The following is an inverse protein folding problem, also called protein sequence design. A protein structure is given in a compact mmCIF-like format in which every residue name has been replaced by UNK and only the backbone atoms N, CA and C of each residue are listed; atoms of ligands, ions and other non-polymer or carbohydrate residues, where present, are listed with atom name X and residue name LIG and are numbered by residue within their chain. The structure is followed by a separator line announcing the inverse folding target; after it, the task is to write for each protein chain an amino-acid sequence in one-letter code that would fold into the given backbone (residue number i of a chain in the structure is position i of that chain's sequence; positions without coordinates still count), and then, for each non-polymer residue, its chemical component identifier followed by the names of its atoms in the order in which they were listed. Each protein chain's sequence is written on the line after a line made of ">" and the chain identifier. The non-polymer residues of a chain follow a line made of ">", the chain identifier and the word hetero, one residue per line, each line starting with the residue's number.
data_IF_464737259281
#
_entry.id   IF_464737259281
#
_cell.length_a   1.000
_cell.length_b   1.000
_cell.length_c   1.000
_cell.angle_alpha   90.00
_cell.angle_beta   90.00
_cell.angle_gamma   90.00
#
_symmetry.space_group_name_H-M   'P 1'
#
loop_
_entity.id
_entity.type
_entity.pdbx_description
1 polymer ?
#
# COMPACT_ATOMS: atom_id res chain seq x y z
N UNK A 1 8.82 -11.64 1.32
CA UNK A 1 7.69 -11.02 0.56
C UNK A 1 6.79 -10.23 1.29
N UNK A 2 6.53 -9.07 2.03
CA UNK A 2 5.57 -8.54 3.30
C UNK A 2 5.00 -7.86 2.44
N UNK A 3 3.80 -7.33 3.10
CA UNK A 3 2.62 -6.57 2.57
C UNK A 3 2.99 -4.93 3.35
N UNK A 4 2.75 -4.14 2.78
CA UNK A 4 3.20 -2.92 3.89
C UNK A 4 1.61 -2.34 3.54
N UNK A 5 1.41 -1.94 5.00
CA UNK A 5 -0.06 -0.96 4.91
C UNK A 5 0.92 0.56 5.15
N UNK A 6 -0.26 1.06 4.00
CA UNK A 6 0.44 2.55 4.17
C UNK A 6 -0.89 3.44 4.86
N UNK A 7 -0.64 4.62 5.62
CA UNK A 7 -2.09 5.43 6.15
C UNK A 7 -1.43 6.50 5.88
N UNK A 8 -2.76 7.48 6.31
CA UNK A 8 -2.62 9.02 6.40
C UNK A 8 -2.29 9.87 4.60
N UNK A 9 -2.63 9.23 3.97
CA UNK A 9 -2.33 9.01 2.38
C UNK A 9 -3.64 10.69 1.79
N UNK A 10 -3.09 11.51 1.37
CA UNK A 10 -4.11 12.50 1.01
C UNK A 10 -5.19 11.78 0.00
N UNK A 11 -6.13 13.02 -0.75
CA UNK A 11 -7.06 12.24 -1.77
C UNK A 11 -6.55 12.35 -3.07
N UNK A 12 -5.44 12.94 -3.19
CA UNK A 12 -5.15 13.06 -4.28
C UNK A 12 -4.02 12.06 -5.11
N UNK A 13 -3.48 11.36 -3.83
CA UNK A 13 -2.60 10.04 -3.82
C UNK A 13 -2.93 9.07 -4.89
N UNK A 14 -2.94 8.31 -6.19
CA UNK A 14 -3.18 7.49 -6.42
C UNK A 14 -1.77 6.48 -6.65
N UNK A 15 -2.50 4.88 -6.91
CA UNK A 15 -1.78 3.95 -7.35
C UNK A 15 -0.36 3.94 -7.87
N UNK A 16 -0.49 4.71 -9.11
CA UNK A 16 1.12 5.32 -10.05
C UNK A 16 1.95 6.28 -9.40
N UNK A 17 0.53 6.95 -8.29
CA UNK A 17 2.04 7.86 -7.42
C UNK A 17 2.91 7.12 -6.41
N UNK A 18 1.85 6.16 -5.57
CA UNK A 18 2.70 5.13 -4.88
C UNK A 18 3.50 4.48 -5.47
N UNK A 19 3.19 3.93 -6.30
CA UNK A 19 4.09 2.40 -7.00
C UNK A 19 5.34 3.96 -7.77
N UNK A 20 5.56 4.48 -8.39
CA UNK A 20 6.87 5.67 -8.20
C UNK A 20 7.36 5.78 -7.34
N UNK A 21 6.73 5.78 -6.03
CA UNK A 21 7.47 6.20 -4.96
C UNK A 21 8.10 5.20 -3.85
N UNK A 22 7.36 3.91 -4.11
CA UNK A 22 8.53 2.61 -3.55
C UNK A 22 8.71 2.08 -4.58
N UNK A 23 9.17 2.29 -6.06
CA UNK A 23 10.02 2.16 -6.91
C UNK A 23 11.42 2.83 -7.02
N UNK A 24 11.97 3.58 -5.94
CA UNK A 24 12.95 4.14 -5.35
C UNK A 24 13.59 3.28 -4.42
N UNK A 25 12.80 2.47 -3.69
CA UNK A 25 13.06 1.52 -2.85
C UNK A 25 12.83 -0.21 -3.33
N UNK A 26 12.27 -0.36 -4.31
CA UNK A 26 12.54 -1.79 -4.88
C UNK A 26 11.05 -2.13 -5.88
N UNK A 27 11.10 -3.25 -5.71
CA UNK A 27 9.98 -3.68 -6.79
C UNK A 27 8.49 -3.82 -5.96
N UNK A 28 7.52 -2.85 -6.87
CA UNK A 28 6.16 -3.18 -6.53
C UNK A 28 5.54 -4.37 -7.12
N UNK A 29 5.35 -4.96 -6.50
CA UNK A 29 4.57 -6.49 -7.20
C UNK A 29 3.30 -6.53 -7.11
N UNK A 30 2.36 -6.28 -6.19
CA UNK A 30 0.98 -5.57 -6.13
C UNK A 30 0.56 -4.29 -5.34
N UNK A 31 -0.62 -3.84 -5.63
CA UNK A 31 -0.79 -2.69 -5.47
C UNK A 31 -2.32 -2.53 -5.00
N UNK A 32 -2.69 -2.46 -3.97
CA UNK A 32 -4.35 -1.80 -3.63
C UNK A 32 -4.56 -0.84 -2.92
N UNK A 33 -5.25 0.16 -3.26
CA UNK A 33 -5.21 1.65 -2.37
C UNK A 33 -6.75 1.59 -2.38
N UNK A 34 -7.53 1.37 -1.04
CA UNK A 34 -8.74 1.56 -0.23
C UNK A 34 -8.90 3.01 -0.89
N UNK A 35 -10.23 3.09 -1.98
CA UNK A 35 -10.58 4.32 -1.61
C UNK A 35 -11.91 4.05 -0.97
N UNK A 36 -12.58 5.62 -0.64
CA UNK A 36 -14.13 5.17 -0.18
C UNK A 36 -15.17 5.36 -1.54
N UNK A 37 -15.68 4.94 -1.92
CA UNK A 37 -16.77 4.48 -2.97
C UNK A 37 -17.76 5.98 -3.10
N UNK A 38 -17.89 6.26 -1.62
CA UNK A 38 -19.58 6.65 -1.14
C UNK A 38 -19.08 8.24 -1.37
N UNK A 39 -17.77 8.66 -0.25
CA UNK A 39 -17.51 9.72 -0.72
C UNK A 39 -16.44 10.52 -1.80
N UNK A 40 -16.15 9.29 -2.52
CA UNK A 40 -15.10 9.86 -3.54
C UNK A 40 -13.54 10.23 -2.74
N UNK A 41 -13.55 10.31 -1.34
CA UNK A 41 -12.18 10.46 -0.87
C UNK A 41 -11.10 9.04 -0.74
N UNK A 42 -10.47 9.18 -1.29
CA UNK A 42 -9.33 8.12 -0.37
C UNK A 42 -9.24 8.08 1.19
N UNK A 43 -9.70 6.64 1.72
CA UNK A 43 -9.77 6.81 3.40
C UNK A 43 -8.43 6.98 3.66
N UNK A 44 -7.39 7.28 2.54
CA UNK A 44 -5.99 7.56 2.81
C UNK A 44 -5.20 6.12 3.63
N UNK A 45 -5.64 5.10 3.01
CA UNK A 45 -4.90 3.82 3.19
C UNK A 45 -5.02 3.26 1.87
N UNK A 46 -3.58 2.76 2.11
CA UNK A 46 -3.35 1.51 0.91
C UNK A 46 -1.97 0.18 0.88
N UNK A 47 -2.53 -0.85 0.38
CA UNK A 47 -1.52 -2.32 0.86
C UNK A 47 -0.75 -2.60 -0.77
N UNK A 48 0.74 -2.34 -0.13
CA UNK A 48 1.40 -2.53 -1.47
C UNK A 48 2.42 -3.92 -1.00
N UNK A 49 2.57 -5.01 -1.82
CA UNK A 49 3.59 -5.96 -1.74
C UNK A 49 5.02 -5.90 -2.55
N UNK A 50 5.61 -6.27 -1.34
CA UNK A 50 6.85 -5.66 -1.93
C UNK A 50 8.25 -7.12 -1.46
N UNK A 51 9.36 -7.26 -1.83
CA UNK A 51 9.96 -7.94 -1.29
C UNK A 51 10.66 -7.64 -0.13
N UNK A 52 11.26 -8.74 0.60
CA UNK A 52 11.11 -8.82 2.11
C UNK A 52 12.26 -7.41 3.06
N UNK A 53 13.38 -7.47 1.67
CA UNK A 53 14.68 -6.60 2.02
C UNK A 53 14.00 -5.15 1.63
N UNK A 54 13.56 -4.56 0.55
CA UNK A 54 12.67 -3.60 0.06
C UNK A 54 11.85 -2.73 0.88
N UNK A 55 10.65 -3.50 1.23
CA UNK A 55 9.72 -3.71 1.98
C UNK A 55 9.75 -2.79 3.25
N UNK A 56 10.85 -3.72 3.92
CA UNK A 56 11.47 -2.89 5.27
C UNK A 56 12.49 -1.54 4.83
N UNK A 57 13.23 -1.72 3.61
CA UNK A 57 13.75 -0.06 3.69
C UNK A 57 12.83 0.68 3.32
N UNK A 58 11.71 0.44 2.58
CA UNK A 58 10.26 1.75 2.29
C UNK A 58 9.98 1.48 3.71
N UNK A 59 9.61 1.10 4.53
CA UNK A 59 9.04 1.50 5.50
C UNK A 59 10.02 1.98 6.87
N UNK A 60 11.35 2.21 7.16
CA UNK A 60 12.43 2.91 7.13
C UNK A 60 12.53 4.15 6.66
N UNK A 61 12.12 4.47 5.86
CA UNK A 61 12.40 5.41 4.90
C UNK A 61 11.39 6.60 5.10
N UNK A 62 10.09 5.88 4.60
CA UNK A 62 8.66 6.44 4.48
C UNK A 62 7.85 6.30 5.39
N UNK A 63 8.19 6.24 6.80
CA UNK A 63 6.67 5.97 7.64
C UNK A 63 7.42 7.40 8.47
N UNK A 64 6.33 8.19 8.75
CA UNK A 64 6.69 9.17 9.50
C UNK A 64 6.46 10.17 7.79
N UNK A 65 6.84 10.00 7.10
CA UNK A 65 7.36 10.77 5.97
C UNK A 65 5.98 12.04 5.73
N UNK A 66 6.43 13.34 5.30
CA UNK A 66 4.97 14.31 4.83
C UNK A 66 5.01 14.25 3.53
N UNK A 67 4.04 13.56 2.92
CA UNK A 67 3.04 13.64 1.87
C UNK A 67 1.77 14.19 1.65
N UNK A 68 2.38 15.79 0.75
CA UNK A 68 1.86 16.77 0.44
C UNK A 68 1.13 17.31 1.63
N UNK A 69 1.62 17.61 3.09
CA UNK A 69 1.17 17.96 3.99
C UNK A 69 0.46 17.12 5.09
N UNK A 70 0.20 15.97 4.72
CA UNK A 70 -0.60 14.76 5.69
C UNK A 70 1.00 13.97 5.76
N UNK A 71 1.39 13.85 6.90
CA UNK A 71 2.00 12.49 7.43
C UNK A 71 1.72 11.01 7.45
N UNK A 72 2.54 10.45 6.20
CA UNK A 72 2.06 9.11 6.18
C UNK A 72 2.59 8.37 7.10
N UNK A 73 2.29 7.09 7.36
CA UNK A 73 2.86 5.98 8.14
C UNK A 73 1.96 4.40 7.10
N UNK A 74 3.64 4.01 7.13
CA UNK A 74 3.92 2.82 6.44
C UNK A 74 4.42 1.78 7.30
N UNK A 75 3.65 0.90 7.69
CA UNK A 75 3.66 -0.08 8.73
C UNK A 75 3.42 -1.77 7.72
N UNK A 76 4.10 -2.50 8.34
CA UNK A 76 4.66 -3.90 8.09
C UNK A 76 2.93 -4.66 8.15
N UNK A 77 2.40 -5.13 7.57
CA UNK A 77 1.13 -5.83 8.21
C UNK A 77 1.18 -6.96 7.90
N UNK A 78 1.11 -8.02 9.05
CA UNK A 78 0.99 -9.72 8.49
C UNK A 78 -0.71 -9.95 7.74
N UNK A 79 -0.86 -8.89 6.69
CA UNK A 79 -1.75 -9.64 5.80
C UNK A 79 -1.17 -11.28 4.89
N UNK A 80 -1.81 -12.25 5.60
CA UNK A 80 -1.34 -13.21 4.90
C UNK A 80 -1.17 -13.73 3.86
N UNK A 81 -0.61 -13.99 2.84
CA UNK A 81 -0.96 -14.62 1.53
C UNK A 81 -2.02 -15.17 1.51
N UNK A 82 -2.70 -14.99 0.85
CA UNK A 82 -3.96 -15.63 0.12
C UNK A 82 -3.51 -16.49 -0.87
N UNK A 83 -2.38 -16.83 -0.95
CA UNK A 83 -2.39 -17.73 -1.71
C UNK A 83 -3.64 -18.85 -2.19
N UNK A 84 -4.34 -18.11 -2.89
CA UNK A 84 -5.11 -19.09 -3.75
C UNK A 84 -7.03 -19.59 -2.77
N UNK A 85 -7.77 -18.16 -3.16
CA UNK A 85 -8.91 -19.12 -2.83
C UNK A 85 -9.73 -18.66 -3.87
N UNK A 86 -9.36 -19.40 -5.00
CA UNK A 86 -10.29 -19.59 -6.51
C UNK A 86 -11.66 -20.04 -6.15
N UNK A 87 -12.21 -19.55 -6.95
CA UNK A 87 -13.34 -19.62 -6.14
C UNK A 87 -14.49 -21.35 -6.69
N UNK A 88 -15.51 -21.84 -5.66
CA UNK A 88 -16.45 -22.69 -6.76
C UNK A 88 -17.71 -21.87 -6.30
N UNK A 89 -18.33 -20.97 -7.18
CA UNK A 89 -19.12 -21.07 -8.56
C UNK A 89 -20.33 -22.34 -7.75
N UNK A 90 -21.34 -21.45 -8.03
CA UNK A 90 -23.07 -21.55 -7.90
C UNK A 90 -23.07 -22.70 -7.91
N UNK A 91 -23.82 -23.30 -6.97
CA UNK A 91 -25.21 -24.46 -7.44
C UNK A 91 -26.49 -23.58 -6.51
#
# INVERSE_FOLDING_TARGET
>A
MITLFIRGLPTSTTEESLTALFADYGTVRSLTLHKDLFTGQARGTALINMEGHEGRAAIAALDGSQLQGRTIYVNQTKEEKRRGRGGRRRR
#
